data_IF_019783482536
#
_entry.id   IF_019783482536
#
_cell.length_a   1.000
_cell.length_b   1.000
_cell.length_c   1.000
_cell.angle_alpha   90.00
_cell.angle_beta   90.00
_cell.angle_gamma   90.00
#
_symmetry.space_group_name_H-M   'P 1'
#
loop_
_entity.id
_entity.type
_entity.pdbx_description
1 polymer ?
#
# COMPACT_ATOMS: atom_id res chain seq x y z
N UNK A 1 -0.70 25.49 9.77
CA UNK A 1 -1.06 24.24 10.41
C UNK A 1 0.00 22.94 10.44
N UNK A 2 0.51 22.37 11.90
CA UNK A 2 1.30 20.99 11.49
C UNK A 2 -0.12 20.12 11.66
N UNK A 3 0.29 19.21 10.42
CA UNK A 3 -0.25 18.03 10.26
C UNK A 3 -0.21 16.44 11.05
N UNK A 4 -1.22 15.67 10.99
CA UNK A 4 -0.60 14.80 11.31
C UNK A 4 -0.57 13.46 10.36
N UNK A 5 0.72 13.04 10.32
CA UNK A 5 1.27 12.04 9.73
C UNK A 5 1.33 10.67 10.00
N UNK A 6 0.97 9.78 9.64
CA UNK A 6 0.97 8.35 10.36
C UNK A 6 1.88 7.56 8.93
N UNK A 7 2.90 6.66 9.55
CA UNK A 7 3.92 6.01 8.85
C UNK A 7 4.11 4.60 9.22
N UNK A 8 3.62 3.81 8.80
CA UNK A 8 3.11 2.42 8.34
C UNK A 8 4.91 2.17 8.15
N UNK A 9 5.26 0.72 9.20
CA UNK A 9 6.56 0.35 8.43
C UNK A 9 7.83 1.25 8.72
N UNK A 10 8.90 0.81 8.48
CA UNK A 10 10.57 0.90 9.08
C UNK A 10 11.07 1.80 8.15
N UNK A 11 10.85 2.58 7.70
CA UNK A 11 11.66 3.56 7.13
C UNK A 11 11.73 4.81 7.82
N UNK A 12 12.73 5.15 8.42
CA UNK A 12 13.27 5.91 9.53
C UNK A 12 13.70 7.03 8.55
N UNK A 13 13.90 7.01 7.06
CA UNK A 13 14.40 8.40 6.35
C UNK A 13 13.15 9.27 6.52
N UNK A 14 11.75 8.41 5.39
CA UNK A 14 10.66 9.15 5.13
C UNK A 14 9.82 9.44 6.45
N UNK A 15 9.90 8.88 7.74
CA UNK A 15 9.68 9.42 8.62
C UNK A 15 10.01 11.06 9.24
N UNK A 16 11.37 10.68 8.65
CA UNK A 16 12.74 12.05 9.37
C UNK A 16 11.90 13.45 8.15
N UNK A 17 11.87 13.45 7.15
CA UNK A 17 11.54 13.77 5.86
C UNK A 17 10.14 14.27 6.18
N UNK A 18 9.07 13.31 6.15
CA UNK A 18 7.94 13.90 7.00
C UNK A 18 7.51 14.69 8.47
N UNK A 19 8.47 14.52 9.19
CA UNK A 19 8.88 15.65 10.18
C UNK A 19 9.80 16.72 9.96
N UNK A 20 10.07 17.00 8.65
CA UNK A 20 10.63 18.27 8.22
C UNK A 20 9.67 18.85 7.54
N UNK A 21 8.94 18.34 7.17
CA UNK A 21 7.48 18.87 6.06
C UNK A 21 6.50 19.66 7.56
N UNK A 22 7.01 19.74 8.44
CA UNK A 22 6.14 20.37 9.76
C UNK A 22 5.19 18.95 9.99
N UNK A 23 5.19 18.02 10.13
CA UNK A 23 4.15 17.19 10.31
C UNK A 23 4.64 16.35 11.56
N UNK A 24 3.34 16.27 12.58
CA UNK A 24 3.33 15.34 13.26
C UNK A 24 3.36 13.54 12.70
N UNK A 25 4.68 13.21 13.54
CA UNK A 25 4.73 11.67 12.40
C UNK A 25 4.34 10.73 13.83
N UNK A 26 3.21 9.72 13.89
CA UNK A 26 3.09 8.62 14.24
C UNK A 26 3.47 7.43 14.22
N UNK A 27 5.07 6.98 13.64
CA UNK A 27 4.77 5.34 13.49
C UNK A 27 4.47 4.19 14.08
N UNK A 28 3.95 3.12 13.29
CA UNK A 28 3.03 2.09 13.51
C UNK A 28 3.70 0.57 12.86
N UNK A 29 4.01 -0.30 13.36
CA UNK A 29 4.25 -1.43 12.68
C UNK A 29 2.68 -1.94 12.27
N UNK A 30 2.91 -1.94 10.76
CA UNK A 30 1.47 -2.16 10.02
C UNK A 30 1.28 -3.91 10.07
N UNK A 31 2.16 -4.75 10.77
CA UNK A 31 2.15 -5.83 11.22
C UNK A 31 1.22 -6.18 12.58
N UNK A 32 1.79 -5.41 13.04
CA UNK A 32 0.86 -5.45 14.49
C UNK A 32 -0.35 -4.97 14.86
N UNK A 33 -1.54 -5.98 14.48
CA UNK A 33 -3.01 -5.23 14.36
C UNK A 33 -3.53 -4.53 15.32
N UNK A 34 -3.13 -5.04 16.89
CA UNK A 34 -3.65 -4.43 18.00
C UNK A 34 -2.65 -3.08 17.99
N UNK A 35 -1.28 -3.07 17.89
CA UNK A 35 -0.51 -1.50 17.88
C UNK A 35 -1.79 -0.52 16.25
N UNK A 36 -2.08 -1.15 15.64
CA UNK A 36 -2.80 -0.48 14.49
C UNK A 36 -4.01 0.41 14.81
N UNK A 37 -4.63 -0.68 15.70
CA UNK A 37 -5.90 -0.45 16.35
C UNK A 37 -5.99 0.45 17.15
N UNK A 38 -5.03 0.52 18.39
CA UNK A 38 -4.75 1.13 19.51
C UNK A 38 -4.38 2.59 19.13
N UNK A 39 -3.53 2.87 17.97
CA UNK A 39 -3.11 3.80 17.26
C UNK A 39 -4.73 4.79 16.88
N UNK A 40 -5.08 3.98 15.70
CA UNK A 40 -6.22 4.71 15.62
C UNK A 40 -7.30 4.76 16.72
N UNK A 41 -7.53 4.16 17.68
CA UNK A 41 -8.39 4.60 18.69
C UNK A 41 -7.99 5.97 19.13
N UNK A 42 -6.62 6.09 19.33
CA UNK A 42 -5.48 6.83 20.15
C UNK A 42 -6.27 8.32 19.59
N UNK A 43 -6.09 8.49 18.24
CA UNK A 43 -6.06 9.43 17.20
C UNK A 43 -7.43 10.12 16.98
N UNK A 44 -8.27 8.87 16.88
CA UNK A 44 -10.03 9.17 16.82
C UNK A 44 -10.79 9.84 15.69
N UNK A 45 -9.51 10.89 14.94
CA UNK A 45 -10.14 11.36 13.46
C UNK A 45 -8.65 12.21 13.28
N UNK A 46 -8.64 13.15 12.31
CA UNK A 46 -7.47 14.28 12.41
C UNK A 46 -6.47 13.80 11.62
N UNK A 47 -6.14 12.57 10.89
CA UNK A 47 -5.46 12.57 10.23
C UNK A 47 -5.24 12.94 8.45
N UNK A 48 -3.93 13.63 8.46
CA UNK A 48 -3.96 14.32 7.19
C UNK A 48 -3.49 13.43 6.08
N UNK A 49 -2.32 12.78 6.81
CA UNK A 49 -1.68 11.66 5.69
C UNK A 49 -1.66 10.35 6.24
N UNK A 50 -1.66 9.22 5.68
CA UNK A 50 -1.39 8.26 5.71
C UNK A 50 0.03 7.77 4.98
N UNK A 51 0.68 7.01 5.21
CA UNK A 51 2.01 6.71 4.06
C UNK A 51 2.81 5.36 4.62
N UNK A 52 2.52 3.93 3.80
CA UNK A 52 2.64 2.81 3.66
C UNK A 52 3.70 2.66 3.23
N UNK A 53 4.51 2.44 3.98
CA UNK A 53 5.97 1.95 3.63
C UNK A 53 6.25 0.94 3.40
N UNK A 54 6.07 -0.29 2.45
CA UNK A 54 6.42 -1.98 2.79
C UNK A 54 7.87 -2.44 2.87
N UNK A 55 7.58 -3.67 3.20
CA UNK A 55 8.76 -4.35 3.03
C UNK A 55 10.09 -4.18 2.16
N UNK A 56 10.93 -5.00 2.01
CA UNK A 56 11.33 -5.23 0.65
C UNK A 56 11.86 -6.79 0.65
N UNK A 57 11.89 -7.50 -0.40
CA UNK A 57 11.99 -8.96 0.01
C UNK A 57 13.99 -9.06 -0.37
N UNK A 58 14.45 -10.18 0.66
CA UNK A 58 15.73 -10.42 0.31
C UNK A 58 15.63 -11.23 -0.30
N UNK A 59 17.07 -10.61 -1.71
CA UNK A 59 16.95 -11.51 -2.95
C UNK A 59 18.23 -12.48 -2.54
N UNK A 60 18.88 -12.82 -1.26
CA UNK A 60 19.40 -13.94 -1.26
C UNK A 60 18.56 -15.10 -0.87
N UNK A 61 17.25 -15.11 -0.09
CA UNK A 61 16.43 -15.68 0.73
C UNK A 61 15.45 -16.55 -0.21
N UNK A 62 15.07 -18.18 -0.22
CA UNK A 62 14.55 -18.64 -1.10
C UNK A 62 12.87 -17.96 -1.25
N UNK A 63 12.55 -18.13 -2.54
CA UNK A 63 10.66 -17.33 -2.27
C UNK A 63 9.95 -17.90 -1.38
N UNK A 64 9.72 -19.44 -1.15
CA UNK A 64 9.32 -20.06 -0.22
C UNK A 64 9.50 -19.85 1.55
N UNK A 65 10.56 -19.52 1.77
CA UNK A 65 10.49 -19.07 2.88
C UNK A 65 10.18 -17.83 3.44
N UNK A 66 10.51 -16.66 2.72
CA UNK A 66 9.88 -15.55 2.89
C UNK A 66 8.61 -14.75 2.52
N UNK A 67 7.53 -15.61 1.97
CA UNK A 67 6.60 -14.84 0.75
C UNK A 67 5.41 -14.51 1.70
N UNK A 68 5.47 -15.30 2.88
CA UNK A 68 3.93 -15.22 3.83
C UNK A 68 4.97 -13.93 4.65
N UNK A 69 5.61 -13.86 5.27
CA UNK A 69 6.30 -12.97 5.84
C UNK A 69 5.92 -11.60 5.27
N UNK A 70 6.32 -11.54 4.11
CA UNK A 70 6.55 -10.43 2.71
C UNK A 70 4.73 -10.17 2.38
N UNK A 71 4.10 -11.16 2.02
CA UNK A 71 2.80 -10.69 1.64
C UNK A 71 2.30 -9.76 3.53
N UNK A 72 2.36 -10.86 4.48
CA UNK A 72 1.82 -10.64 6.04
C UNK A 72 1.93 -8.54 5.86
N UNK A 73 3.35 -8.60 5.73
CA UNK A 73 3.57 -6.67 5.80
C UNK A 73 3.40 -6.07 4.91
N UNK A 74 3.40 -6.85 3.94
CA UNK A 74 3.25 -5.45 2.22
C UNK A 74 1.24 -5.88 2.30
N UNK A 75 0.76 -6.52 2.03
CA UNK A 75 -0.54 -6.59 1.51
C UNK A 75 -1.49 -6.97 2.62
N UNK A 76 -1.22 -8.02 3.78
CA UNK A 76 -2.69 -8.10 4.86
C UNK A 76 -2.09 -6.57 5.66
N UNK A 77 -0.65 -6.11 6.10
CA UNK A 77 -0.53 -4.67 6.42
C UNK A 77 -1.11 -3.42 5.48
N UNK A 78 -1.15 -3.51 4.58
CA UNK A 78 -1.90 -2.64 3.50
C UNK A 78 -3.64 -2.42 3.66
N UNK A 79 -4.19 -3.85 3.89
CA UNK A 79 -5.47 -4.01 4.17
C UNK A 79 -5.63 -3.33 5.71
N UNK A 80 -5.04 -3.74 6.64
CA UNK A 80 -5.31 -3.30 8.22
C UNK A 80 -5.06 -1.70 7.85
N UNK A 81 -4.08 -1.14 7.25
CA UNK A 81 -3.57 0.27 7.45
C UNK A 81 -5.39 1.14 6.71
N UNK A 82 -5.57 0.35 5.26
CA UNK A 82 -6.74 1.27 5.01
C UNK A 82 -8.19 0.90 5.36
N UNK A 83 -8.48 0.06 6.15
CA UNK A 83 -9.51 -0.67 7.16
C UNK A 83 -9.38 0.60 8.10
N UNK A 84 -8.12 0.62 9.52
CA UNK A 84 -8.45 1.47 10.12
C UNK A 84 -7.83 3.16 10.04
N UNK A 85 -7.44 3.32 9.23
CA UNK A 85 -6.93 4.98 9.17
C UNK A 85 -8.11 5.55 7.74
N UNK A 86 -8.20 5.06 6.93
CA UNK A 86 -9.20 5.44 5.95
C UNK A 86 -10.36 6.20 6.39
N UNK A 87 -10.86 5.48 7.30
CA UNK A 87 -12.10 6.35 7.75
C UNK A 87 -11.80 7.81 8.58
N UNK A 88 -10.53 7.89 9.03
CA UNK A 88 -10.22 8.36 10.21
C UNK A 88 -9.38 9.85 9.52
N UNK A 89 -8.95 9.65 8.16
CA UNK A 89 -8.73 10.76 7.49
C UNK A 89 -9.32 11.88 7.24
N UNK A 90 -8.70 12.74 7.50
CA UNK A 90 -9.59 14.55 7.42
C UNK A 90 -10.06 14.51 5.68
N UNK A 91 -10.91 15.49 5.58
CA UNK A 91 -11.14 15.97 4.07
C UNK A 91 -9.84 16.64 3.81
N UNK A 92 -9.71 16.53 2.30
CA UNK A 92 -8.44 16.53 1.69
C UNK A 92 -7.25 15.72 2.24
N UNK A 93 -7.60 14.53 2.87
CA UNK A 93 -6.68 13.55 3.52
C UNK A 93 -5.76 12.98 2.08
N UNK A 94 -4.83 11.94 2.71
CA UNK A 94 -3.87 11.47 1.89
C UNK A 94 -3.40 9.85 2.45
N UNK A 95 -3.64 9.31 0.95
CA UNK A 95 -3.57 7.67 1.55
C UNK A 95 -2.48 7.20 0.31
N UNK A 96 -1.08 6.76 1.21
CA UNK A 96 0.00 6.65 -0.20
C UNK A 96 0.57 5.41 0.41
N UNK A 97 0.57 4.49 -0.71
CA UNK A 97 1.30 3.15 -0.18
C UNK A 97 2.57 3.36 -1.31
N UNK A 98 3.57 2.75 -1.05
CA UNK A 98 4.91 2.90 -1.23
C UNK A 98 5.32 0.89 -2.00
N UNK A 99 4.58 1.23 -3.43
CA UNK A 99 4.85 0.15 -3.95
C UNK A 99 5.83 -0.19 -5.05
N UNK A 100 6.44 0.39 -5.95
CA UNK A 100 7.44 -0.09 -6.27
C UNK A 100 7.58 -0.01 -7.91
N UNK A 101 8.23 0.15 -8.78
CA UNK A 101 8.30 -0.20 -10.13
C UNK A 101 7.28 -1.81 -10.81
N UNK A 102 7.71 -2.56 -9.78
CA UNK A 102 6.71 -3.97 -9.88
C UNK A 102 5.57 -3.91 -9.73
N UNK A 103 4.66 -2.74 -9.30
CA UNK A 103 3.61 -2.61 -9.01
C UNK A 103 2.65 -2.43 -10.39
N UNK A 104 2.97 -2.62 -11.41
CA UNK A 104 2.60 -1.77 -12.67
C UNK A 104 1.97 -3.87 -13.02
N UNK A 105 0.55 -3.53 -13.59
CA UNK A 105 -0.20 -4.78 -13.93
C UNK A 105 0.33 -5.93 -15.31
N UNK A 106 1.09 -4.54 -16.01
CA UNK A 106 1.85 -5.64 -17.27
C UNK A 106 2.96 -6.51 -16.45
N UNK A 107 3.48 -6.44 -15.57
CA UNK A 107 4.32 -7.30 -14.85
C UNK A 107 4.05 -9.27 -14.55
N UNK A 108 2.75 -8.97 -14.47
CA UNK A 108 1.77 -9.67 -14.38
C UNK A 108 1.86 -10.46 -15.56
N UNK A 109 1.57 -12.47 -15.55
CA UNK A 109 1.18 -12.70 -16.69
C UNK A 109 -0.44 -12.43 -17.22
N UNK A 110 -0.82 -11.92 -17.96
CA UNK A 110 -2.11 -12.36 -18.84
C UNK A 110 -3.11 -12.78 -18.53
N UNK A 111 -3.52 -13.78 -18.19
CA UNK A 111 -3.79 -15.08 -17.47
C UNK A 111 -3.81 -14.67 -15.94
N UNK A 112 -3.41 -14.22 -15.19
CA UNK A 112 -3.27 -14.14 -13.65
C UNK A 112 -3.51 -12.50 -13.72
N UNK A 113 -4.16 -11.51 -14.81
CA UNK A 113 -5.09 -9.88 -14.58
C UNK A 113 -6.08 -9.96 -14.45
N UNK A 114 -7.14 -11.01 -14.63
CA UNK A 114 -8.27 -11.00 -14.34
C UNK A 114 -8.54 -11.18 -12.07
N UNK A 115 -7.88 -12.21 -12.06
CA UNK A 115 -7.77 -12.04 -10.21
C UNK A 115 -7.58 -10.34 -9.60
N UNK A 116 -6.85 -9.71 -10.31
CA UNK A 116 -6.96 -8.27 -9.86
C UNK A 116 -7.69 -7.07 -10.75
N UNK A 117 -9.02 -7.81 -11.01
CA UNK A 117 -9.81 -6.68 -11.77
C UNK A 117 -10.11 -5.43 -10.37
N UNK A 118 -9.54 -5.04 -10.21
CA UNK A 118 -10.37 -3.75 -8.82
C UNK A 118 -11.43 -3.15 -9.01
N UNK A 119 -12.67 -3.19 -10.79
CA UNK A 119 -13.78 -3.02 -11.10
C UNK A 119 -14.65 -3.66 -9.77
N UNK A 120 -14.45 -4.74 -9.70
CA UNK A 120 -14.95 -5.67 -9.29
C UNK A 120 -14.62 -6.38 -7.80
N UNK A 121 -13.44 -6.45 -7.43
CA UNK A 121 -12.76 -6.86 -6.43
C UNK A 121 -12.71 -6.14 -4.81
N UNK A 122 -12.58 -6.52 -3.87
CA UNK A 122 -13.00 -6.56 -2.68
C UNK A 122 -11.75 -6.26 -1.58
N UNK A 123 -11.24 -5.17 -0.66
CA UNK A 123 -10.25 -5.60 0.27
C UNK A 123 -9.66 -7.23 0.24
N UNK A 124 -10.87 -7.47 1.05
CA UNK A 124 -10.97 -9.09 1.65
C UNK A 124 -10.59 -10.27 0.40
N UNK A 125 -11.24 -9.95 -0.52
CA UNK A 125 -11.16 -10.29 -2.25
C UNK A 125 -9.75 -10.62 -2.18
N UNK A 126 -8.89 -9.50 -2.87
CA UNK A 126 -8.06 -9.05 -3.25
C UNK A 126 -6.94 -10.31 -1.86
N UNK A 127 -6.87 -9.70 -0.86
CA UNK A 127 -6.30 -10.52 0.52
C UNK A 127 -6.54 -12.09 0.16
N UNK A 128 -7.74 -12.74 -0.29
CA UNK A 128 -7.64 -14.31 -0.13
C UNK A 128 -6.79 -14.43 -1.99
N UNK A 129 -6.69 -13.43 -2.83
CA UNK A 129 -6.12 -13.94 -4.15
C UNK A 129 -4.45 -13.79 -3.66
N UNK A 130 -4.25 -13.25 -2.73
CA UNK A 130 -2.95 -13.38 -2.03
C UNK A 130 -2.52 -13.94 -1.05
N UNK A 131 -3.28 -14.94 -0.28
CA UNK A 131 -3.10 -15.89 0.25
C UNK A 131 -3.42 -17.17 -0.86
N UNK A 132 -3.74 -17.62 -1.30
CA UNK A 132 -3.73 -18.55 -2.82
C UNK A 132 -2.48 -18.72 -3.18
N UNK A 133 -1.69 -16.83 -3.44
CA UNK A 133 -0.33 -17.15 -4.06
C UNK A 133 0.30 -17.52 -3.36
N UNK A 134 0.73 -16.99 -1.75
CA UNK A 134 1.19 -17.40 -0.50
C UNK A 134 1.31 -19.12 -0.41
N UNK A 135 0.43 -19.76 -0.23
CA UNK A 135 0.34 -21.51 -0.62
C UNK A 135 -0.11 -21.85 -1.74
N UNK A 136 0.70 -21.14 -2.91
CA UNK A 136 1.47 -21.52 -4.25
C UNK A 136 3.07 -21.83 -4.62
N UNK A 137 3.05 -20.31 -3.24
CA UNK A 137 4.90 -20.45 -3.25
C UNK A 137 5.39 -21.59 -2.60
N UNK A 138 4.79 -21.75 -1.42
CA UNK A 138 4.99 -22.63 -0.17
C UNK A 138 5.07 -24.01 -0.77
N UNK A 139 3.84 -24.41 -1.37
CA UNK A 139 4.02 -25.95 -1.60
C UNK A 139 4.75 -26.11 -3.14
N UNK A 140 5.15 -25.21 -3.78
CA UNK A 140 6.04 -25.38 -4.90
C UNK A 140 4.83 -25.30 -6.07
N UNK A 141 4.01 -24.87 -6.08
CA UNK A 141 3.15 -24.90 -7.25
C UNK A 141 2.76 -23.49 -8.08
N UNK A 142 3.75 -22.26 -7.82
CA UNK A 142 3.41 -20.99 -7.90
C UNK A 142 3.95 -21.13 -9.68
N UNK A 143 4.48 -21.55 -10.25
CA UNK A 143 5.38 -21.19 -11.74
C UNK A 143 4.29 -22.49 -12.57
N UNK A 144 3.44 -23.55 -12.08
CA UNK A 144 2.33 -24.36 -12.80
C UNK A 144 1.43 -23.57 -12.68
N UNK A 145 0.68 -22.93 -11.57
CA UNK A 145 0.14 -21.85 -11.76
C UNK A 145 0.57 -20.49 -12.35
N UNK A 146 1.17 -20.11 -12.58
CA UNK A 146 1.66 -19.12 -13.61
C UNK A 146 2.17 -18.11 -13.26
N UNK A 147 2.56 -17.80 -11.92
CA UNK A 147 2.75 -16.56 -11.49
C UNK A 147 4.57 -16.61 -11.99
N UNK A 148 4.76 -15.55 -11.58
CA UNK A 148 5.90 -14.70 -11.84
C UNK A 148 7.29 -15.33 -10.64
N UNK A 149 8.21 -15.97 -10.78
CA UNK A 149 9.58 -16.30 -9.57
C UNK A 149 9.77 -14.95 -8.71
N UNK A 150 9.84 -14.12 -9.19
CA UNK A 150 9.89 -12.93 -7.98
C UNK A 150 8.73 -12.79 -7.42
N UNK A 151 8.46 -12.53 -6.09
CA UNK A 151 7.71 -12.21 -5.19
C UNK A 151 6.93 -11.05 -5.25
N UNK A 152 7.98 -9.94 -5.19
CA UNK A 152 7.41 -8.87 -5.28
C UNK A 152 6.54 -8.34 -6.29
N UNK A 153 6.57 -9.26 -7.78
CA UNK A 153 5.28 -8.73 -8.40
C UNK A 153 3.93 -9.23 -7.90
N UNK A 154 3.76 -10.07 -7.91
CA UNK A 154 2.57 -10.71 -7.06
C UNK A 154 1.85 -9.50 -5.63
N UNK A 155 2.88 -9.39 -5.07
CA UNK A 155 2.77 -8.67 -3.64
C UNK A 155 2.86 -6.77 -3.85
N UNK A 156 3.47 -6.56 -5.02
CA UNK A 156 3.32 -4.77 -5.67
C UNK A 156 2.38 -4.94 -6.33
N UNK A 157 1.38 -6.03 -7.23
CA UNK A 157 0.44 -5.68 -8.00
C UNK A 157 -0.73 -5.34 -6.75
N UNK A 158 -0.54 -6.33 -5.77
CA UNK A 158 -1.73 -6.47 -4.81
C UNK A 158 -1.54 -5.27 -4.04
N UNK A 159 -0.44 -4.45 -3.96
CA UNK A 159 -0.75 -3.11 -3.23
C UNK A 159 -1.19 -2.00 -4.23
N UNK A 160 -1.17 -1.82 -5.40
CA UNK A 160 -1.33 -1.05 -6.34
C UNK A 160 -3.41 -0.90 -5.97
N UNK A 161 -3.34 -2.64 -6.44
CA UNK A 161 -4.52 -2.99 -6.47
C UNK A 161 -5.61 -2.65 -4.67
N UNK A 162 -4.85 -2.76 -4.14
CA UNK A 162 -5.81 -2.54 -2.67
C UNK A 162 -5.91 -0.61 -2.74
N UNK A 163 -4.93 0.51 -3.33
CA UNK A 163 -4.93 1.77 -3.35
C UNK A 163 -6.24 2.03 -4.45
N UNK A 164 -6.39 1.16 -5.73
CA UNK A 164 -7.39 1.66 -6.43
C UNK A 164 -8.34 0.92 -6.40
N UNK A 165 -8.73 -0.20 -5.22
CA UNK A 165 -10.14 -0.54 -4.55
C UNK A 165 -10.47 0.69 -3.45
N UNK A 166 -9.76 1.19 -2.79
CA UNK A 166 -9.73 2.19 -1.71
C UNK A 166 -10.37 3.27 -2.23
N UNK A 167 -9.27 4.11 -3.58
CA UNK A 167 -10.04 5.23 -4.46
C UNK A 167 -11.12 4.93 -4.97
N UNK A 168 -11.55 3.78 -5.43
CA UNK A 168 -12.86 3.61 -6.09
C UNK A 168 -14.48 3.53 -4.81
N UNK A 169 -13.75 2.96 -3.45
CA UNK A 169 -14.63 2.93 -2.74
C UNK A 169 -14.80 4.19 -1.79
N UNK A 170 -14.20 5.36 -1.87
CA UNK A 170 -13.73 6.74 -1.23
C UNK A 170 -15.40 7.58 -1.36
N UNK A 171 -15.96 7.64 -0.40
CA UNK A 171 -16.85 8.40 -0.31
C UNK A 171 -16.26 9.88 -1.49
N UNK A 172 -17.99 10.29 -2.18
CA UNK A 172 -17.27 11.49 -2.96
C UNK A 172 -17.29 12.68 -2.48
N UNK A 173 -17.07 14.00 -2.92
CA UNK A 173 -17.45 15.14 -1.70
C UNK A 173 -16.02 15.33 -0.77
N UNK A 174 -15.68 14.47 -0.06
CA UNK A 174 -14.36 14.64 0.83
C UNK A 174 -13.51 14.92 0.72
N UNK A 175 -12.97 15.20 -0.94
CA UNK A 175 -11.46 15.46 -1.64
C UNK A 175 -10.65 14.45 -1.23
N UNK A 176 -10.94 13.32 -0.17
CA UNK A 176 -9.34 12.57 -0.05
C UNK A 176 -9.49 12.05 -1.32
N UNK A 177 -7.80 11.19 -1.16
CA UNK A 177 -7.19 10.71 -2.46
C UNK A 177 -6.00 9.28 -2.29
N UNK A 178 -6.16 8.09 -2.54
CA UNK A 178 -5.52 7.70 -2.17
C UNK A 178 -4.75 7.01 -3.68
N UNK A 179 -3.23 6.93 -3.28
CA UNK A 179 -2.33 6.79 -4.49
C UNK A 179 -0.88 5.66 -4.14
N UNK A 180 -0.41 5.53 -5.01
CA UNK A 180 0.56 4.36 -5.21
C UNK A 180 1.89 5.06 -5.22
N UNK A 181 3.27 4.79 -4.86
CA UNK A 181 4.40 5.22 -5.23
C UNK A 181 4.73 4.62 -5.52
N UNK A 182 5.73 4.49 -6.97
CA UNK A 182 7.04 4.14 -7.28
C UNK A 182 8.24 4.69 -6.52
N UNK A 183 9.58 4.21 -5.67
CA UNK A 183 10.16 4.82 -4.57
C UNK A 183 10.78 6.03 -4.96
N UNK A 184 10.77 7.01 -4.27
CA UNK A 184 11.19 8.54 -4.24
C UNK A 184 10.55 9.03 -3.24
N UNK A 185 11.42 10.29 -2.26
CA UNK A 185 11.17 10.54 -1.26
C UNK A 185 9.67 11.52 -1.77
N UNK A 186 10.40 12.28 -2.65
CA UNK A 186 9.82 13.36 -3.62
C UNK A 186 8.02 13.09 -4.23
N UNK A 187 8.01 11.99 -4.57
CA UNK A 187 6.72 11.37 -4.98
C UNK A 187 5.48 10.99 -3.97
N UNK A 188 6.32 10.53 -2.89
CA UNK A 188 5.74 10.32 -1.29
C UNK A 188 4.81 11.68 -0.83
N UNK A 189 5.82 11.93 -1.17
CA UNK A 189 5.71 13.71 -0.14
C UNK A 189 4.62 14.72 -0.75
N UNK A 190 4.62 14.65 -2.59
CA UNK A 190 3.99 15.35 -3.24
C UNK A 190 2.34 14.81 -2.85
N UNK A 191 2.70 13.32 -2.90
CA UNK A 191 1.11 12.37 -2.76
C UNK A 191 0.44 12.66 -1.88
N UNK A 192 1.37 13.01 -0.46
CA UNK A 192 1.05 12.87 0.87
C UNK A 192 0.66 14.90 1.44
N UNK A 193 1.04 15.36 0.52
CA UNK A 193 0.49 16.56 0.92
C UNK A 193 -0.55 17.05 0.76
N UNK A 194 -0.82 18.08 1.41
CA UNK A 194 -2.28 18.63 1.74
C UNK A 194 -2.42 19.97 0.33
N UNK A 195 -4.12 20.11 -0.13
CA UNK A 195 -3.64 20.83 -1.39
C UNK A 195 -3.80 20.53 -2.38
N UNK A 196 -2.65 19.61 -2.87
CA UNK A 196 -1.91 19.40 -4.14
C UNK A 196 -3.74 18.19 -4.61
N UNK A 197 -3.62 18.98 -6.14
CA UNK A 197 -4.08 17.99 -7.04
C UNK A 197 -3.37 16.51 -7.38
N UNK A 198 -3.99 15.74 -6.96
CA UNK A 198 -3.39 14.34 -7.15
C UNK A 198 -4.24 13.86 -8.00
N UNK A 199 -3.65 12.67 -8.59
CA UNK A 199 -4.20 11.75 -9.17
C UNK A 199 -5.58 10.46 -8.17
N UNK A 200 -5.86 9.73 -8.28
CA UNK A 200 -6.88 9.01 -7.20
C UNK A 200 -6.90 7.40 -7.46
N UNK A 201 -5.98 6.93 -6.78
CA UNK A 201 -6.35 5.27 -7.47
C UNK A 201 -4.84 5.29 -7.72
N UNK A 202 -3.62 5.87 -8.65
CA UNK A 202 -3.02 5.66 -9.21
C UNK A 202 -1.39 5.20 -8.75
N UNK A 203 -0.76 4.26 -9.64
CA UNK A 203 0.60 4.64 -9.32
C UNK A 203 1.45 5.55 -9.86
N UNK A 204 2.60 6.19 -9.41
CA UNK A 204 3.01 7.84 -9.47
C UNK A 204 4.21 7.16 -10.00
N UNK A 205 5.22 7.65 -10.72
CA UNK A 205 7.07 7.69 -10.65
C UNK A 205 7.42 9.26 -11.17
N UNK A 206 7.91 9.71 -10.45
CA UNK A 206 8.63 11.48 -10.87
C UNK A 206 7.25 12.23 -11.39
N UNK A 207 6.67 12.38 -10.41
CA UNK A 207 4.73 12.82 -11.11
C UNK A 207 3.93 12.60 -12.09
N UNK A 208 4.41 11.44 -12.99
CA UNK A 208 3.79 10.85 -13.95
C UNK A 208 3.11 9.41 -13.80
N UNK A 209 2.00 9.45 -14.10
CA UNK A 209 1.00 7.82 -13.66
C UNK A 209 1.71 6.75 -14.52
N UNK A 210 2.27 5.52 -14.06
CA UNK A 210 2.35 4.34 -14.41
C UNK A 210 1.24 3.68 -14.81
N UNK A 211 0.83 3.56 -15.60
CA UNK A 211 -0.02 2.66 -16.33
C UNK A 211 -0.07 0.93 -15.15
N UNK A 212 -1.61 0.92 -14.61
CA UNK A 212 -1.73 -0.37 -13.93
C UNK A 212 -1.85 -1.55 -14.99
#
# INVERSE_FOLDING_TARGET
>A
MNGIAIVAGGSAALARDLRGAMAEVHPVDACDGAAVEALAGRLGGGVDAVVVAGAEADPAAPPAAQVRGFVAANNHGTHRMITAFGPLLNDGGRFVVVAGPAGRLRHLPARLRPRFDVSRLTLPGLAAVLDDYVAAVEAGRAAAAGWPAWIEVACRVGQVAAVKIMARDLPPGRGVAANAACPGTADVLWLAAPGNAVPNGELVRNRVILPF
#
